data_IF_838242763139
#
_entry.id   IF_838242763139
#
_cell.length_a   1.000
_cell.length_b   1.000
_cell.length_c   1.000
_cell.angle_alpha   90.00
_cell.angle_beta   90.00
_cell.angle_gamma   90.00
#
_symmetry.space_group_name_H-M   'P 1'
#
loop_
_entity.id
_entity.type
_entity.pdbx_description
1 polymer ?
#
# COMPACT_ATOMS: atom_id res chain seq x y z
N UNK A 1 5.25 4.56 -44.38
CA UNK A 1 4.39 5.70 -43.58
C UNK A 1 3.00 4.91 -43.15
N UNK A 2 2.76 3.60 -43.24
CA UNK A 2 1.70 3.17 -43.06
C UNK A 2 1.95 2.06 -41.30
N UNK A 3 2.98 1.78 -40.67
CA UNK A 3 2.98 0.83 -39.86
C UNK A 3 2.78 1.70 -38.95
N UNK A 4 3.12 3.09 -38.87
CA UNK A 4 2.59 3.96 -37.33
C UNK A 4 1.40 4.09 -37.22
N UNK A 5 0.67 4.09 -38.38
CA UNK A 5 -1.33 4.56 -37.65
C UNK A 5 -1.69 3.21 -37.84
N UNK A 6 -1.02 1.84 -38.20
CA UNK A 6 -1.55 1.08 -37.59
C UNK A 6 -1.21 0.40 -36.21
N UNK A 7 -0.03 1.25 -35.63
CA UNK A 7 0.31 0.67 -34.47
C UNK A 7 -0.76 1.64 -33.12
N UNK A 8 -0.67 2.88 -34.01
CA UNK A 8 -1.82 3.63 -33.32
C UNK A 8 -3.02 3.25 -33.26
N UNK A 9 -3.76 2.61 -34.39
CA UNK A 9 -4.85 2.28 -34.33
C UNK A 9 -5.08 0.52 -33.56
N UNK A 10 -3.96 -0.01 -33.51
CA UNK A 10 -4.30 -1.04 -32.33
C UNK A 10 -4.13 -0.60 -31.02
N UNK A 11 -2.92 0.54 -30.57
CA UNK A 11 -3.25 0.88 -29.28
C UNK A 11 -4.36 1.62 -28.80
N UNK A 12 -5.18 2.01 -29.76
CA UNK A 12 -6.20 3.02 -29.59
C UNK A 12 -7.72 1.77 -29.37
N UNK A 13 -7.50 0.37 -29.66
CA UNK A 13 -8.41 -0.66 -29.50
C UNK A 13 -8.01 -1.23 -28.15
N UNK A 14 -6.42 -0.92 -27.70
CA UNK A 14 -6.24 -1.71 -26.31
C UNK A 14 -6.51 -0.86 -25.60
N UNK A 15 -7.01 0.65 -25.58
CA UNK A 15 -6.94 1.57 -24.79
C UNK A 15 -8.15 1.89 -24.58
N UNK A 16 -9.65 1.28 -25.11
CA UNK A 16 -10.49 1.88 -25.24
C UNK A 16 -11.21 2.03 -23.60
N UNK A 17 -11.77 3.01 -23.52
CA UNK A 17 -12.46 3.44 -22.18
C UNK A 17 -13.46 2.39 -21.97
N UNK A 18 -14.56 1.57 -22.39
CA UNK A 18 -15.36 1.08 -21.82
C UNK A 18 -14.99 -0.36 -21.49
N UNK A 19 -13.77 -0.80 -22.64
CA UNK A 19 -13.56 -2.28 -21.96
C UNK A 19 -12.68 -1.93 -20.69
N UNK A 20 -11.51 -1.05 -20.28
CA UNK A 20 -11.02 -0.87 -19.39
C UNK A 20 -11.99 -0.02 -18.05
N UNK A 21 -13.17 0.23 -18.17
CA UNK A 21 -13.86 0.15 -17.46
C UNK A 21 -14.56 -0.83 -17.05
N UNK A 22 -15.23 -1.94 -17.87
CA UNK A 22 -15.60 -3.32 -17.48
C UNK A 22 -14.58 -4.17 -17.25
N UNK A 23 -12.87 -3.92 -17.36
CA UNK A 23 -11.97 -4.91 -16.94
C UNK A 23 -11.80 -4.19 -15.11
N UNK A 24 -11.98 -3.40 -14.91
CA UNK A 24 -11.58 -2.29 -13.39
C UNK A 24 -13.15 -2.53 -12.87
N UNK A 25 -14.32 -2.19 -13.24
CA UNK A 25 -15.61 -2.70 -12.83
C UNK A 25 -15.55 -4.12 -12.34
N UNK A 26 -15.43 -5.25 -13.14
CA UNK A 26 -15.23 -6.45 -12.78
C UNK A 26 -13.94 -6.95 -11.73
N UNK A 27 -12.63 -6.41 -12.06
CA UNK A 27 -11.92 -7.21 -10.89
C UNK A 27 -11.19 -6.37 -9.54
N UNK A 28 -11.86 -5.19 -9.77
CA UNK A 28 -11.35 -4.18 -9.13
C UNK A 28 -12.89 -3.46 -7.90
N UNK A 29 -13.72 -3.61 -8.83
CA UNK A 29 -14.54 -2.50 -7.30
C UNK A 29 -16.00 -3.33 -7.07
N UNK A 30 -16.09 -4.92 -8.24
CA UNK A 30 -17.03 -5.70 -7.67
C UNK A 30 -16.67 -5.95 -6.30
N UNK A 31 -17.88 -5.60 -5.59
CA UNK A 31 -17.32 -6.29 -4.13
C UNK A 31 -18.48 -7.83 -3.46
N UNK A 32 -17.99 -8.55 -5.24
CA UNK A 32 -18.46 -9.89 -4.63
C UNK A 32 -17.70 -11.41 -4.68
N UNK A 33 -17.04 -11.51 -3.38
CA UNK A 33 -16.71 -12.31 -3.42
C UNK A 33 -16.85 -13.81 -4.44
N UNK A 34 -16.20 -13.76 -5.55
CA UNK A 34 -16.13 -15.17 -6.75
C UNK A 34 -15.62 -16.60 -5.68
N UNK A 35 -15.57 -17.76 -6.37
CA UNK A 35 -15.23 -18.49 -5.52
C UNK A 35 -14.25 -18.73 -5.57
N UNK A 36 -12.86 -18.93 -4.52
CA UNK A 36 -11.51 -18.46 -4.90
C UNK A 36 -10.91 -20.49 -4.82
N UNK A 37 -10.78 -20.93 -6.03
CA UNK A 37 -10.30 -22.26 -6.32
C UNK A 37 -9.27 -22.82 -5.54
N UNK A 38 -9.43 -23.75 -4.22
CA UNK A 38 -8.19 -24.09 -3.35
C UNK A 38 -7.27 -24.99 -4.50
N UNK A 39 -6.45 -24.11 -4.05
CA UNK A 39 -5.03 -25.38 -3.81
C UNK A 39 -3.81 -24.06 -3.92
N UNK A 40 -3.29 -23.69 -2.80
CA UNK A 40 -1.64 -23.49 -2.29
C UNK A 40 -1.46 -23.68 -0.87
N UNK A 41 -1.08 -24.97 -0.13
CA UNK A 41 -0.41 -25.10 1.03
C UNK A 41 0.23 -24.73 1.15
N UNK A 42 0.83 -23.17 1.73
CA UNK A 42 2.24 -22.62 1.80
C UNK A 42 2.00 -22.14 3.58
N UNK A 43 2.82 -22.41 3.91
CA UNK A 43 3.17 -22.36 5.58
C UNK A 43 2.26 -20.93 6.20
N UNK A 44 2.34 -21.85 7.79
CA UNK A 44 1.44 -21.57 9.00
C UNK A 44 2.64 -20.08 9.34
N UNK A 45 2.89 -19.03 8.16
CA UNK A 45 3.13 -17.62 8.87
C UNK A 45 2.54 -17.33 9.62
N UNK A 46 2.74 -16.39 10.80
CA UNK A 46 2.48 -15.73 11.95
C UNK A 46 0.73 -15.25 11.45
N UNK A 47 0.33 -14.75 12.35
CA UNK A 47 -1.32 -14.37 11.72
C UNK A 47 -0.81 -13.41 11.16
N UNK A 48 -1.82 -13.20 10.24
CA UNK A 48 -1.03 -11.54 9.21
C UNK A 48 -1.99 -10.70 10.06
N UNK A 49 -1.49 -9.38 10.30
CA UNK A 49 -2.25 -8.81 10.68
C UNK A 49 -3.67 -8.30 11.20
N UNK A 50 -4.11 -8.49 11.66
CA UNK A 50 -5.79 -8.24 11.66
C UNK A 50 -6.37 -6.93 10.62
N UNK A 51 -6.70 -6.81 9.86
CA UNK A 51 -6.94 -5.86 8.86
C UNK A 51 -6.76 -4.03 9.09
N UNK A 52 -5.92 -4.00 8.27
CA UNK A 52 -5.37 -2.23 8.44
C UNK A 52 -6.59 -1.27 8.01
N UNK A 53 -6.51 -0.24 8.89
CA UNK A 53 -7.65 0.54 8.76
C UNK A 53 -6.50 2.40 8.35
N UNK A 54 -7.03 2.87 7.46
CA UNK A 54 -6.77 3.95 6.88
C UNK A 54 -7.37 5.39 7.71
N UNK A 55 -6.58 5.69 8.27
CA UNK A 55 -6.86 7.05 9.16
C UNK A 55 -6.11 8.17 8.30
N UNK A 56 -6.95 9.38 8.64
CA UNK A 56 -6.24 10.88 8.32
C UNK A 56 -6.11 11.03 10.34
N UNK A 57 -4.48 11.62 10.24
CA UNK A 57 -4.28 12.24 11.56
C UNK A 57 -3.53 13.41 11.16
N UNK A 58 -3.88 14.02 11.80
CA UNK A 58 -2.59 15.72 11.54
C UNK A 58 -1.44 15.43 12.75
N UNK A 59 0.00 15.69 12.23
CA UNK A 59 0.86 15.96 12.57
C UNK A 59 1.69 17.34 12.46
N UNK A 60 2.93 17.77 12.98
CA UNK A 60 3.30 18.99 12.93
C UNK A 60 4.16 18.58 11.63
N UNK A 61 4.55 19.46 10.63
CA UNK A 61 5.44 19.15 9.37
C UNK A 61 6.68 18.58 9.92
N UNK A 62 7.48 19.73 10.59
CA UNK A 62 8.27 19.03 11.51
C UNK A 62 8.70 17.44 11.96
N UNK A 63 7.41 17.16 12.21
CA UNK A 63 7.57 15.34 12.41
C UNK A 63 7.11 14.48 11.40
N UNK A 64 6.39 14.87 10.22
CA UNK A 64 6.52 14.44 9.47
C UNK A 64 7.81 13.97 8.43
N UNK A 65 8.35 15.36 8.45
CA UNK A 65 9.97 15.00 7.88
C UNK A 65 10.69 14.65 8.78
N UNK A 66 10.76 14.63 9.67
CA UNK A 66 11.91 13.46 10.62
C UNK A 66 10.95 11.86 10.38
N UNK A 67 9.78 11.48 10.40
CA UNK A 67 9.54 10.14 10.19
C UNK A 67 9.96 9.87 8.68
N UNK A 68 9.84 10.46 7.83
CA UNK A 68 10.68 10.49 6.57
C UNK A 68 12.42 9.92 6.33
N UNK A 69 13.05 10.64 7.60
CA UNK A 69 14.27 10.72 7.47
C UNK A 69 14.58 9.01 7.75
N UNK A 70 13.78 8.77 9.02
CA UNK A 70 14.16 7.77 9.88
C UNK A 70 13.82 6.64 9.12
N UNK A 71 12.29 6.59 8.17
CA UNK A 71 12.26 5.78 6.88
C UNK A 71 13.26 5.71 6.06
N UNK A 72 13.95 6.63 5.43
CA UNK A 72 14.90 6.60 4.98
C UNK A 72 16.76 6.14 5.06
N UNK A 73 16.57 6.43 6.42
CA UNK A 73 17.43 6.12 7.36
C UNK A 73 17.69 4.15 7.46
N UNK A 74 16.22 3.48 7.55
CA UNK A 74 16.02 2.23 7.70
C UNK A 74 16.35 1.58 6.27
N UNK A 75 15.57 1.75 5.37
CA UNK A 75 16.06 1.92 3.99
C UNK A 75 17.96 1.45 3.34
N UNK A 76 18.04 2.95 3.77
CA UNK A 76 19.76 2.72 3.83
C UNK A 76 20.17 1.38 4.27
N UNK A 77 20.08 1.49 5.44
CA UNK A 77 20.40 -0.19 6.78
C UNK A 77 19.82 -1.27 5.93
N UNK A 78 18.90 -1.60 4.65
CA UNK A 78 19.10 -2.69 3.77
C UNK A 78 17.30 -3.06 4.43
N UNK A 79 16.35 -2.33 5.51
CA UNK A 79 15.38 -2.29 5.80
C UNK A 79 14.73 -1.88 4.65
N UNK A 80 14.67 -2.53 3.22
CA UNK A 80 13.50 -2.04 2.03
C UNK A 80 12.05 -1.90 1.89
N UNK A 81 11.48 -2.82 3.00
CA UNK A 81 9.93 -2.65 3.03
C UNK A 81 9.67 -1.46 4.15
N UNK A 82 10.83 -0.90 4.86
CA UNK A 82 10.24 0.40 6.18
C UNK A 82 9.22 1.66 5.83
N UNK A 83 8.23 1.95 5.94
CA UNK A 83 7.65 2.62 5.38
C UNK A 83 7.09 3.33 6.74
N UNK A 84 5.85 4.66 6.84
CA UNK A 84 6.07 5.54 7.91
C UNK A 84 4.95 4.46 8.84
N UNK A 85 4.08 3.83 8.35
CA UNK A 85 2.94 2.82 9.15
C UNK A 85 3.85 1.60 9.92
N UNK A 86 5.24 0.99 9.24
CA UNK A 86 5.58 -0.29 9.87
C UNK A 86 6.43 0.83 10.91
N UNK A 87 7.46 1.80 10.59
CA UNK A 87 7.81 2.68 11.65
C UNK A 87 7.10 2.92 13.27
N UNK A 88 5.67 3.56 12.77
CA UNK A 88 4.72 3.75 13.85
C UNK A 88 4.84 2.42 14.42
N UNK A 89 4.17 1.09 13.80
CA UNK A 89 3.99 0.32 14.68
C UNK A 89 5.01 -0.53 15.25
N UNK A 90 5.96 -0.47 15.34
CA UNK A 90 7.57 -0.95 15.95
C UNK A 90 7.23 0.49 17.09
N UNK A 91 7.17 1.38 16.63
CA UNK A 91 7.15 2.60 17.91
C UNK A 91 6.33 2.59 18.98
N UNK A 92 5.36 1.87 18.41
CA UNK A 92 4.33 1.58 19.73
C UNK A 92 4.52 0.82 19.73
N UNK A 93 5.09 -0.14 19.99
CA UNK A 93 5.02 -1.43 21.13
C UNK A 93 6.66 -0.98 21.84
N UNK A 94 7.10 0.03 22.00
CA UNK A 94 8.54 0.64 22.72
C UNK A 94 8.47 1.73 23.33
N UNK A 95 7.16 2.10 23.53
CA UNK A 95 6.69 3.12 23.99
C UNK A 95 6.17 2.95 25.16
N UNK A 96 6.95 3.77 26.28
CA UNK A 96 6.93 3.80 27.88
C UNK A 96 5.89 4.60 28.07
N UNK A 97 4.41 4.93 28.17
CA UNK A 97 3.50 5.49 29.28
C UNK A 97 3.99 6.54 30.30
N UNK A 98 4.69 5.86 31.40
CA UNK A 98 4.89 6.60 32.36
C UNK A 98 6.10 7.95 32.17
N UNK A 99 6.87 7.71 31.06
CA UNK A 99 7.30 8.88 30.68
C UNK A 99 7.14 9.98 29.59
N UNK A 100 5.89 9.93 29.86
CA UNK A 100 4.80 10.61 28.55
C UNK A 100 4.75 12.27 29.51
N UNK A 101 5.60 12.95 29.13
CA UNK A 101 4.91 14.67 29.95
C UNK A 101 3.55 15.01 29.90
N UNK A 102 3.10 15.28 31.57
CA UNK A 102 2.08 15.42 31.48
C UNK A 102 1.34 17.09 30.84
N UNK A 103 0.18 17.21 29.89
CA UNK A 103 -0.12 18.14 29.22
C UNK A 103 0.21 18.20 27.87
N UNK A 104 0.48 17.04 27.17
CA UNK A 104 0.70 16.74 25.50
C UNK A 104 -0.96 16.68 25.03
#
# INVERSE_FOLDING_TARGET
MSDRDDFRQAAARVLDRDEIEGVLSSSFYNDRPGPVSAARKTKRGADKPTHYKVICISMYMDDLHRLDQMVDELKARGLTKANRSALIRYALGEIDLDRVPRGI
#
